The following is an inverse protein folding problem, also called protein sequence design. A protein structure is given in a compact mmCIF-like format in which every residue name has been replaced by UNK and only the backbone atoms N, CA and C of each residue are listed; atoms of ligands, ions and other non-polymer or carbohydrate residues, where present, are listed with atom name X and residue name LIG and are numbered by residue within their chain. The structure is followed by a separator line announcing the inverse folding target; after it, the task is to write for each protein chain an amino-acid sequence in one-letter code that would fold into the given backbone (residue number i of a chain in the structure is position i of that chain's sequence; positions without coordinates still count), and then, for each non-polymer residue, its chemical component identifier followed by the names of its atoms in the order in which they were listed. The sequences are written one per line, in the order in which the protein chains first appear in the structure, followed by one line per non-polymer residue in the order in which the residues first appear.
data_IF_891033297049
#
_entry.id   IF_891033297049
#
_cell.length_a   1.000
_cell.length_b   1.000
_cell.length_c   1.000
_cell.angle_alpha   90.00
_cell.angle_beta   90.00
_cell.angle_gamma   90.00
#
_symmetry.space_group_name_H-M   'P 1'
#
loop_
_entity.id
_entity.type
_entity.pdbx_description
1 polymer ?
#
# COMPACT_ATOMS: atom_id res chain seq x y z
N UNK A 1 -18.84 -5.51 21.78
CA UNK A 1 -18.94 -4.74 20.23
C UNK A 1 -17.82 -5.02 19.32
N UNK A 2 -18.38 -6.12 18.33
CA UNK A 2 -17.75 -6.67 17.04
C UNK A 2 -17.34 -5.70 16.12
N UNK A 3 -16.17 -5.68 15.52
CA UNK A 3 -15.98 -5.19 14.50
C UNK A 3 -15.52 -5.56 13.31
N UNK A 4 -16.58 -5.56 12.04
CA UNK A 4 -16.30 -6.54 10.91
C UNK A 4 -15.62 -5.47 9.94
N UNK A 5 -14.16 -5.98 9.59
CA UNK A 5 -13.64 -5.31 8.32
C UNK A 5 -13.75 -6.08 7.30
N UNK A 6 -14.63 -5.44 6.23
CA UNK A 6 -14.82 -5.82 4.88
C UNK A 6 -14.97 -4.60 3.97
N UNK A 7 -14.02 -5.67 2.94
CA UNK A 7 -13.74 -4.36 1.48
C UNK A 7 -15.27 -4.25 0.71
N UNK A 8 -15.55 -3.25 0.38
CA UNK A 8 -16.87 -2.93 -0.45
C UNK A 8 -16.74 -1.55 -1.35
N UNK A 9 -17.29 -2.14 -2.47
CA UNK A 9 -17.32 -1.67 -3.80
C UNK A 9 -18.90 -0.90 -3.67
N UNK A 10 -18.24 0.89 -4.50
CA UNK A 10 -19.09 1.42 -4.67
C UNK A 10 -19.76 1.72 -5.99
N UNK A 11 -21.58 1.00 -6.33
CA UNK A 11 -21.22 0.72 -7.91
C UNK A 11 -22.91 1.21 -7.63
N UNK A 12 -23.16 1.83 -8.93
CA UNK A 12 -24.46 2.37 -8.96
C UNK A 12 -25.29 2.88 -7.79
N UNK A 13 -24.70 4.01 -6.85
CA UNK A 13 -25.16 4.26 -6.07
C UNK A 13 -25.42 3.10 -4.48
N UNK A 14 -24.61 2.25 -4.73
CA UNK A 14 -24.70 1.01 -3.63
C UNK A 14 -23.41 0.43 -3.29
N UNK A 15 -23.72 0.95 -1.75
CA UNK A 15 -22.45 0.18 -1.29
C UNK A 15 -22.37 -1.19 -1.31
N UNK A 16 -21.78 -2.11 -2.28
CA UNK A 16 -21.42 -3.96 -2.17
C UNK A 16 -20.27 -4.24 -1.54
N UNK A 17 -20.70 -5.28 -0.39
CA UNK A 17 -19.63 -5.85 0.03
C UNK A 17 -18.54 -6.32 -0.85
N UNK A 18 -17.35 -6.64 -1.25
CA UNK A 18 -16.70 -7.69 -1.60
C UNK A 18 -16.98 -9.40 -2.19
N UNK A 19 -17.13 -9.84 -0.26
CA UNK A 19 -17.15 -11.04 0.14
C UNK A 19 -18.81 -10.89 1.02
N UNK A 20 -19.63 -11.78 0.75
CA UNK A 20 -20.70 -12.02 1.55
C UNK A 20 -20.57 -11.35 3.65
N UNK A 21 -21.31 -11.10 3.76
CA UNK A 21 -20.87 -11.10 5.39
C UNK A 21 -22.18 -11.50 6.07
N UNK A 22 -21.73 -12.66 6.71
CA UNK A 22 -22.83 -13.38 7.44
C UNK A 22 -23.43 -12.79 9.09
N UNK A 23 -23.94 -11.78 8.73
CA UNK A 23 -24.26 -11.40 10.40
C UNK A 23 -25.40 -11.87 10.62
N UNK A 24 -25.88 -12.01 12.32
CA UNK A 24 -27.38 -12.05 12.82
C UNK A 24 -28.52 -11.07 12.36
N UNK A 25 -29.31 -11.98 12.29
CA UNK A 25 -30.74 -10.73 12.59
C UNK A 25 -30.52 -10.31 13.04
N UNK A 26 -31.10 -8.82 12.52
CA UNK A 26 -31.27 -7.77 13.07
C UNK A 26 -29.67 -6.52 13.75
N UNK A 27 -28.88 -7.11 13.38
CA UNK A 27 -27.39 -6.31 13.48
C UNK A 27 -27.48 -5.10 13.25
N UNK A 28 -27.66 -4.05 13.56
CA UNK A 28 -27.02 -2.56 13.21
C UNK A 28 -25.32 -2.46 12.63
N UNK A 29 -24.93 -1.77 11.78
CA UNK A 29 -24.03 -2.06 11.62
C UNK A 29 -23.68 -0.66 11.09
N UNK A 30 -22.33 -0.11 12.06
CA UNK A 30 -21.74 1.23 11.14
C UNK A 30 -20.80 0.91 10.89
N UNK A 31 -20.94 1.79 9.64
CA UNK A 31 -19.96 1.67 7.92
C UNK A 31 -18.82 2.93 8.35
N UNK A 32 -17.71 2.56 8.19
CA UNK A 32 -16.89 3.66 8.55
C UNK A 32 -15.99 3.82 7.01
N UNK A 33 -16.47 4.56 5.81
CA UNK A 33 -15.96 4.68 4.79
C UNK A 33 -14.61 5.56 4.47
N UNK A 34 -13.31 4.96 4.40
CA UNK A 34 -12.23 5.65 4.44
C UNK A 34 -11.82 5.62 2.79
N UNK A 35 -12.49 6.71 1.95
CA UNK A 35 -12.16 6.95 0.65
C UNK A 35 -10.72 6.60 0.47
N UNK A 36 -10.19 6.16 -0.47
CA UNK A 36 -8.79 5.86 -0.77
C UNK A 36 -9.02 6.78 -2.57
N UNK A 37 -7.85 7.60 -2.01
CA UNK A 37 -7.97 8.19 -4.02
C UNK A 37 -7.53 7.15 -4.81
N UNK A 38 -8.74 7.42 -6.02
CA UNK A 38 -8.19 6.80 -7.40
C UNK A 38 -6.75 7.12 -7.70
N UNK A 39 -6.12 6.08 -8.10
CA UNK A 39 -4.53 6.13 -8.63
C UNK A 39 -4.71 6.81 -10.11
N UNK A 40 -3.89 7.91 -10.39
CA UNK A 40 -3.92 8.41 -11.62
C UNK A 40 -3.09 7.91 -12.66
N UNK A 41 -2.75 6.53 -12.51
CA UNK A 41 -2.10 5.87 -13.18
C UNK A 41 -2.80 4.57 -13.75
N UNK A 42 -3.33 3.93 -14.72
CA UNK A 42 -3.64 2.53 -14.96
C UNK A 42 -2.24 2.05 -15.57
N UNK A 43 -1.28 1.49 -14.24
CA UNK A 43 -0.33 0.58 -14.01
C UNK A 43 -0.32 -0.34 -13.15
N UNK A 44 0.07 -1.44 -13.43
CA UNK A 44 -0.31 -2.53 -12.46
C UNK A 44 0.83 -2.15 -11.02
N UNK A 45 1.54 -1.35 -11.07
CA UNK A 45 2.26 -0.33 -9.64
C UNK A 45 1.56 0.83 -8.89
N UNK A 46 0.28 1.19 -9.90
CA UNK A 46 -0.42 2.63 -9.27
C UNK A 46 -0.92 2.50 -8.06
N UNK A 47 -1.23 1.65 -7.52
CA UNK A 47 -1.09 1.31 -6.29
C UNK A 47 -0.27 1.38 -5.06
N UNK A 48 1.04 0.99 -5.63
CA UNK A 48 2.49 1.32 -4.94
C UNK A 48 2.78 2.48 -5.35
N UNK A 49 2.65 3.31 -5.86
CA UNK A 49 3.02 4.66 -6.90
C UNK A 49 2.01 5.67 -5.63
N UNK A 50 0.50 5.47 -6.06
CA UNK A 50 -0.45 5.93 -4.64
C UNK A 50 0.39 5.79 -3.03
N UNK A 51 0.58 4.81 -2.73
CA UNK A 51 0.73 4.45 -1.28
C UNK A 51 2.34 5.18 -1.11
N UNK A 52 3.30 4.98 -2.05
CA UNK A 52 4.22 6.00 -1.82
C UNK A 52 4.43 7.40 -2.05
N UNK A 53 3.14 7.90 -2.72
CA UNK A 53 2.51 9.30 -2.11
C UNK A 53 2.26 10.06 -1.01
N UNK A 54 1.33 8.78 -0.76
CA UNK A 54 0.43 9.10 0.42
C UNK A 54 1.54 9.00 2.08
N UNK A 55 2.79 8.38 2.09
CA UNK A 55 3.10 8.68 2.99
C UNK A 55 3.88 9.38 3.64
N UNK A 56 3.89 9.90 5.06
CA UNK A 56 4.48 11.18 5.58
C UNK A 56 6.37 11.14 5.12
N UNK A 57 6.47 12.38 5.19
CA UNK A 57 7.97 13.19 4.41
C UNK A 57 8.45 12.50 5.22
N UNK A 58 8.31 12.36 6.65
CA UNK A 58 9.97 11.98 7.55
C UNK A 58 10.10 9.98 7.23
N UNK A 59 8.79 9.71 6.92
CA UNK A 59 8.93 8.09 5.88
C UNK A 59 9.44 7.76 5.31
N UNK A 60 9.55 9.07 3.76
CA UNK A 60 9.87 8.88 2.73
C UNK A 60 11.48 9.19 2.67
N UNK A 61 11.77 10.23 3.46
CA UNK A 61 13.36 10.24 3.66
C UNK A 61 13.66 9.41 4.26
N UNK A 62 13.12 8.99 5.47
CA UNK A 62 13.76 7.29 6.03
C UNK A 62 14.20 6.17 4.82
N UNK A 63 12.78 5.87 3.97
CA UNK A 63 13.48 5.41 2.63
C UNK A 63 14.61 5.20 1.89
N UNK A 64 14.71 6.31 1.28
CA UNK A 64 15.61 6.94 0.81
C UNK A 64 16.78 7.14 1.12
N UNK A 65 16.84 7.20 2.37
CA UNK A 65 18.46 6.85 3.11
C UNK A 65 18.76 5.72 3.40
N UNK A 66 17.78 4.79 3.61
CA UNK A 66 18.15 3.64 3.59
C UNK A 66 18.24 2.71 2.36
N UNK A 67 17.86 3.41 1.27
CA UNK A 67 18.15 3.07 0.00
C UNK A 67 19.47 3.22 0.05
N UNK A 68 19.52 4.72 -0.17
CA UNK A 68 20.87 4.82 -0.44
C UNK A 68 22.32 4.24 0.14
N UNK A 69 22.19 3.94 1.37
CA UNK A 69 23.39 3.44 2.22
C UNK A 69 22.92 2.25 1.39
N UNK A 70 22.13 1.03 1.11
CA UNK A 70 22.00 0.00 0.57
C UNK A 70 22.80 0.07 -1.37
N UNK A 71 22.59 1.25 -1.65
CA UNK A 71 23.34 1.77 -3.04
C UNK A 71 24.89 1.46 -3.10
N UNK A 72 25.58 2.03 -1.86
CA UNK A 72 26.75 2.29 -1.42
C UNK A 72 27.20 1.09 -1.34
N UNK A 73 26.60 0.15 -0.77
CA UNK A 73 26.78 -1.00 -0.33
C UNK A 73 26.84 -2.36 -1.02
N UNK A 74 25.63 -2.06 -2.15
CA UNK A 74 26.07 -2.83 -3.09
C UNK A 74 27.29 -2.58 -4.35
N UNK A 75 27.42 -1.24 -4.69
CA UNK A 75 28.59 -0.59 -5.27
C UNK A 75 29.73 -0.96 -4.57
N UNK A 76 29.95 -1.18 -3.48
CA UNK A 76 31.36 -1.42 -2.83
C UNK A 76 30.66 -3.10 -3.05
N UNK A 77 29.92 -3.87 -2.78
CA UNK A 77 30.37 -5.15 -3.22
C UNK A 77 30.55 -5.71 -5.09
N UNK A 78 29.98 -4.91 -5.80
CA UNK A 78 30.26 -5.30 -7.27
C UNK A 78 31.77 -4.80 -7.17
N UNK A 79 32.35 -3.84 -6.60
CA UNK A 79 33.65 -3.18 -6.81
C UNK A 79 34.85 -4.22 -6.40
N UNK A 80 34.19 -4.80 -5.46
CA UNK A 80 35.47 -6.12 -4.50
C UNK A 80 35.23 -7.45 -5.62
N UNK A 81 34.00 -7.55 -5.94
CA UNK A 81 33.46 -8.93 -7.38
C UNK A 81 34.37 -8.39 -8.46
N UNK A 82 34.68 -7.17 -9.02
CA UNK A 82 35.27 -6.69 -10.39
C UNK A 82 36.74 -6.39 -10.16
N UNK A 83 37.48 -6.67 -9.12
CA UNK A 83 38.68 -7.31 -8.77
C UNK A 83 39.42 -8.01 -8.27
N UNK A 84 37.96 -8.98 -7.76
CA UNK A 84 38.40 -10.25 -7.48
C UNK A 84 38.40 -11.28 -8.48
N UNK A 85 37.98 -10.90 -10.21
CA UNK A 85 37.72 -11.73 -11.73
C UNK A 85 39.02 -11.00 -12.38
N UNK A 86 39.79 -10.09 -12.08
CA UNK A 86 41.14 -9.34 -12.42
C UNK A 86 42.26 -10.03 -12.36
#
# INVERSE_FOLDING_TARGET
METFTTQAVYEKGVLKPRKKLNLPEYSIVEIRVRAIPPAKHKTQFALLIGMWESLPEKQKTSLENSLARTRQRSASKLNKIAKSLK
#
